data_IF_270499275119
#
_entry.id   IF_270499275119
#
_cell.length_a   1.000
_cell.length_b   1.000
_cell.length_c   1.000
_cell.angle_alpha   90.00
_cell.angle_beta   90.00
_cell.angle_gamma   90.00
#
_symmetry.space_group_name_H-M   'P 1'
#
loop_
_entity.id
_entity.type
_entity.pdbx_description
1 polymer ?
#
# COMPACT_ATOMS: atom_id res chain seq x y z
N UNK A 1 4.92 28.67 -58.39
CA UNK A 1 5.48 28.05 -58.31
C UNK A 1 6.28 28.77 -56.56
N UNK A 2 6.17 27.92 -55.25
CA UNK A 2 6.53 27.21 -54.27
C UNK A 2 7.41 27.96 -53.79
N UNK A 3 8.01 28.10 -52.60
CA UNK A 3 7.11 28.25 -51.63
C UNK A 3 7.96 29.24 -50.40
N UNK A 4 7.17 29.91 -49.46
CA UNK A 4 7.95 30.57 -48.00
C UNK A 4 8.19 29.42 -47.33
N UNK A 5 9.98 29.60 -47.23
CA UNK A 5 10.94 28.87 -45.83
C UNK A 5 10.15 29.69 -44.46
N UNK A 6 9.17 28.66 -43.40
CA UNK A 6 9.21 29.35 -42.43
C UNK A 6 9.97 28.66 -41.34
N UNK A 7 10.46 29.86 -40.81
CA UNK A 7 11.61 29.23 -39.94
C UNK A 7 10.99 28.55 -38.33
N UNK A 8 11.04 26.98 -38.75
CA UNK A 8 10.22 26.37 -37.60
C UNK A 8 11.84 26.28 -36.29
N UNK A 9 11.71 26.88 -35.39
CA UNK A 9 12.27 26.92 -34.10
C UNK A 9 11.79 25.53 -33.29
N UNK A 10 12.39 24.39 -33.38
CA UNK A 10 11.83 23.52 -32.60
C UNK A 10 12.36 24.31 -31.13
N UNK A 11 11.48 24.72 -30.29
CA UNK A 11 11.59 24.40 -29.21
C UNK A 11 10.85 23.55 -28.49
N UNK A 12 12.51 22.36 -28.63
CA UNK A 12 12.66 21.16 -27.44
C UNK A 12 11.86 22.12 -26.26
N UNK A 13 10.60 21.52 -25.70
CA UNK A 13 10.33 21.53 -24.36
C UNK A 13 11.09 20.50 -23.76
N UNK A 14 12.12 20.61 -23.14
CA UNK A 14 12.29 20.15 -21.81
C UNK A 14 11.48 20.11 -21.07
N UNK A 15 10.77 18.96 -21.23
CA UNK A 15 9.55 18.40 -20.02
C UNK A 15 11.16 18.25 -18.87
N UNK A 16 11.06 19.14 -17.82
CA UNK A 16 11.49 18.69 -16.45
C UNK A 16 11.02 17.65 -15.91
N UNK A 17 11.36 16.50 -16.27
CA UNK A 17 11.73 15.79 -15.54
C UNK A 17 12.03 16.59 -14.26
N UNK A 18 11.11 16.03 -13.27
CA UNK A 18 11.42 16.62 -11.63
C UNK A 18 12.09 15.30 -11.15
N UNK A 19 13.25 15.75 -11.06
CA UNK A 19 14.35 14.72 -10.69
C UNK A 19 13.67 14.82 -9.25
N UNK A 20 13.08 13.37 -9.25
CA UNK A 20 12.88 13.17 -7.47
C UNK A 20 14.58 12.73 -7.02
N UNK A 21 14.66 13.85 -5.92
CA UNK A 21 16.36 13.93 -5.70
C UNK A 21 16.66 12.79 -5.03
N UNK A 22 18.14 12.45 -5.93
CA UNK A 22 18.71 10.50 -5.04
C UNK A 22 19.16 10.97 -3.84
N UNK A 23 19.16 10.13 -2.94
CA UNK A 23 19.55 10.33 -1.60
C UNK A 23 21.22 10.61 -1.85
N UNK A 24 21.91 11.20 -0.69
CA UNK A 24 23.48 11.41 -0.87
C UNK A 24 23.95 10.04 -0.59
N UNK A 25 25.45 9.48 -1.25
CA UNK A 25 25.97 8.39 -0.86
C UNK A 25 25.32 8.20 0.69
N UNK A 26 25.96 9.06 1.71
CA UNK A 26 25.73 8.71 3.04
C UNK A 26 24.65 8.18 3.89
N UNK A 27 23.29 8.71 2.96
CA UNK A 27 22.35 7.95 3.41
C UNK A 27 21.93 6.87 2.97
N UNK A 28 22.36 7.04 1.34
CA UNK A 28 21.93 5.71 0.61
C UNK A 28 22.57 4.42 1.14
N UNK A 29 24.26 4.89 1.34
CA UNK A 29 25.06 3.70 1.04
C UNK A 29 24.42 2.22 2.56
N UNK A 30 24.28 3.07 3.83
CA UNK A 30 23.77 2.16 4.30
C UNK A 30 22.24 1.23 4.52
N UNK A 31 22.22 2.04 3.74
CA UNK A 31 20.71 1.34 3.16
C UNK A 31 20.70 0.33 2.57
N UNK A 32 21.31 0.25 1.48
CA UNK A 32 21.45 -0.57 0.50
C UNK A 32 22.43 -1.97 0.64
N UNK A 33 23.15 -1.42 1.96
CA UNK A 33 24.10 -2.25 2.83
C UNK A 33 23.22 -3.35 4.04
N UNK A 34 22.05 -3.06 4.53
CA UNK A 34 21.18 -3.45 5.05
C UNK A 34 20.12 -4.54 4.45
N UNK A 35 19.73 -4.08 3.00
CA UNK A 35 19.21 -4.56 1.82
C UNK A 35 19.54 -6.22 1.59
N UNK A 36 20.89 -5.72 1.49
CA UNK A 36 21.86 -6.52 0.63
C UNK A 36 22.63 -7.73 1.87
N UNK A 37 22.27 -7.58 3.09
CA UNK A 37 22.73 -8.64 4.26
C UNK A 37 22.65 -9.57 4.32
N UNK A 38 22.87 -10.46 3.42
CA UNK A 38 23.13 -11.80 3.13
C UNK A 38 22.75 -12.69 4.73
N UNK A 39 23.88 -12.25 5.45
CA UNK A 39 23.83 -12.96 7.11
C UNK A 39 22.20 -12.88 7.56
N UNK A 40 21.70 -11.69 8.00
CA UNK A 40 20.52 -10.86 8.12
C UNK A 40 19.25 -12.26 7.33
N UNK A 41 19.51 -12.02 6.10
CA UNK A 41 18.27 -12.95 5.09
C UNK A 41 18.50 -14.26 5.15
N UNK A 42 19.69 -14.89 5.26
CA UNK A 42 20.05 -16.13 5.24
C UNK A 42 19.84 -16.94 6.64
N UNK A 43 20.00 -16.08 7.59
CA UNK A 43 19.68 -16.41 9.07
C UNK A 43 17.95 -16.86 9.35
N UNK A 44 17.15 -15.68 8.34
CA UNK A 44 15.56 -15.41 8.23
C UNK A 44 15.33 -17.35 7.44
N UNK A 45 16.03 -16.94 5.92
CA UNK A 45 15.92 -18.36 5.46
C UNK A 45 16.16 -19.99 6.06
N UNK A 46 16.92 -20.21 7.26
CA UNK A 46 17.29 -21.25 7.44
C UNK A 46 16.12 -22.07 8.29
N UNK A 47 14.83 -21.57 8.25
CA UNK A 47 13.76 -22.10 8.76
C UNK A 47 12.47 -22.69 7.22
N UNK A 48 12.95 -21.98 6.22
CA UNK A 48 11.72 -21.75 5.20
C UNK A 48 12.41 -22.88 4.28
N UNK A 49 11.45 -23.40 3.85
CA UNK A 49 11.58 -24.85 2.94
C UNK A 49 11.67 -24.07 1.32
N UNK A 50 12.76 -24.09 0.75
CA UNK A 50 13.46 -23.80 -0.43
C UNK A 50 13.56 -21.84 -0.33
N UNK A 51 13.52 -21.50 0.30
CA UNK A 51 14.39 -19.97 0.21
C UNK A 51 15.93 -19.75 0.16
N UNK A 52 16.35 -19.19 -0.57
CA UNK A 52 17.80 -18.75 -1.17
C UNK A 52 17.66 -17.46 -0.90
N UNK A 53 17.41 -16.63 0.23
CA UNK A 53 16.97 -15.28 -0.10
C UNK A 53 18.75 -14.18 0.62
N UNK A 54 19.30 -13.87 -0.37
CA UNK A 54 20.37 -13.30 -0.12
C UNK A 54 20.17 -11.63 0.67
N UNK A 55 19.20 -11.09 -0.52
CA UNK A 55 18.65 -9.70 -0.08
C UNK A 55 16.79 -9.59 0.30
N UNK A 56 16.63 -8.47 1.02
CA UNK A 56 15.47 -8.13 1.30
C UNK A 56 14.30 -8.69 0.32
N UNK A 57 15.01 -7.95 -1.40
CA UNK A 57 13.72 -8.07 -2.02
C UNK A 57 13.81 -9.79 -2.64
N UNK A 58 14.57 -11.00 -2.53
CA UNK A 58 14.54 -12.18 -2.62
C UNK A 58 13.54 -12.65 -2.21
N UNK A 59 12.14 -11.72 -1.02
CA UNK A 59 11.33 -12.42 0.11
C UNK A 59 10.54 -12.03 -1.39
N UNK A 60 10.03 -11.85 -2.33
CA UNK A 60 9.03 -11.37 -3.11
C UNK A 60 9.31 -12.83 -4.12
N UNK A 61 9.78 -13.26 -3.98
CA UNK A 61 10.27 -14.69 -5.21
C UNK A 61 9.38 -15.89 -4.33
N UNK A 62 9.14 -15.74 -2.97
CA UNK A 62 8.63 -16.61 -1.79
C UNK A 62 7.34 -17.56 -2.57
N UNK A 63 7.26 -18.79 -2.14
CA UNK A 63 5.93 -19.18 -2.27
C UNK A 63 4.95 -18.70 -1.01
N UNK A 64 3.62 -18.72 -1.27
CA UNK A 64 2.92 -18.39 0.12
C UNK A 64 3.07 -18.80 1.52
N UNK A 65 3.22 -20.04 1.56
CA UNK A 65 3.55 -20.72 2.80
C UNK A 65 5.14 -20.33 3.80
N UNK A 66 5.75 -19.94 2.26
CA UNK A 66 7.41 -19.32 2.71
C UNK A 66 7.77 -18.10 2.99
N UNK A 67 6.72 -17.36 2.66
CA UNK A 67 6.31 -15.66 2.60
C UNK A 67 5.73 -15.77 4.12
N UNK A 68 4.82 -16.26 4.52
CA UNK A 68 3.94 -16.36 5.88
C UNK A 68 5.44 -17.06 6.72
N UNK A 69 5.74 -17.59 7.05
CA UNK A 69 6.81 -17.96 8.11
C UNK A 69 7.63 -16.81 7.81
N UNK A 70 8.52 -16.32 6.72
CA UNK A 70 9.23 -14.70 6.83
C UNK A 70 8.39 -14.26 7.81
N UNK A 71 7.19 -13.74 7.22
CA UNK A 71 6.79 -12.83 8.15
C UNK A 71 6.39 -12.94 9.54
N UNK A 72 5.99 -14.05 9.57
CA UNK A 72 5.72 -14.63 11.50
C UNK A 72 6.88 -14.44 12.38
N UNK A 73 8.25 -14.62 11.23
CA UNK A 73 9.66 -14.43 12.04
C UNK A 73 9.79 -13.15 12.47
N UNK A 74 10.08 -12.88 13.90
CA UNK A 74 10.50 -11.97 14.29
C UNK A 74 11.75 -11.33 13.99
N UNK A 75 12.60 -12.47 13.62
CA UNK A 75 13.96 -12.41 13.36
C UNK A 75 14.07 -11.98 11.57
N UNK A 76 13.29 -12.38 10.84
CA UNK A 76 13.07 -12.01 9.04
C UNK A 76 12.75 -10.66 9.71
N UNK A 77 11.59 -9.91 10.09
CA UNK A 77 10.75 -8.52 10.30
C UNK A 77 10.90 -7.54 10.53
N UNK A 78 12.11 -8.09 12.00
CA UNK A 78 12.30 -6.92 13.11
C UNK A 78 13.76 -5.80 11.77
N UNK A 79 14.74 -6.64 11.57
CA UNK A 79 15.95 -5.87 10.71
C UNK A 79 14.59 -5.10 9.28
N UNK A 80 13.32 -5.49 9.06
CA UNK A 80 12.93 -5.09 8.09
C UNK A 80 12.14 -3.85 8.28
N UNK A 81 11.43 -3.51 9.59
CA UNK A 81 11.33 -2.44 10.09
C UNK A 81 12.16 -1.38 10.57
N UNK A 82 13.40 -2.02 10.92
CA UNK A 82 14.70 -1.18 11.49
C UNK A 82 14.95 -0.25 9.95
N UNK A 83 15.03 -1.14 9.07
CA UNK A 83 15.43 -0.53 7.36
C UNK A 83 14.29 0.12 7.47
N UNK A 84 12.89 0.43 7.16
CA UNK A 84 11.84 1.23 7.04
C UNK A 84 11.85 2.49 7.52
N UNK A 85 12.54 2.40 9.05
CA UNK A 85 12.40 3.81 9.97
C UNK A 85 13.75 4.66 9.22
N UNK A 86 14.91 3.78 8.50
CA UNK A 86 15.88 4.62 8.18
C UNK A 86 16.02 5.15 6.97
N UNK A 87 14.90 4.45 6.11
CA UNK A 87 14.93 5.39 5.11
C UNK A 87 14.45 6.38 4.52
N UNK A 88 15.11 7.39 4.45
CA UNK A 88 14.03 8.87 3.77
C UNK A 88 12.87 8.94 2.85
N UNK A 89 11.55 9.52 2.87
CA UNK A 89 10.65 9.10 2.72
C UNK A 89 10.94 10.68 1.14
N UNK A 90 11.58 11.37 1.68
CA UNK A 90 11.62 12.58 0.40
C UNK A 90 12.86 12.20 -0.68
N UNK A 91 13.37 11.17 -0.76
CA UNK A 91 14.14 11.30 -1.65
C UNK A 91 14.67 9.60 -2.35
N UNK A 92 14.80 9.45 -3.99
CA UNK A 92 14.96 7.93 -4.38
C UNK A 92 16.41 7.64 -3.87
N UNK A 93 16.48 6.35 -3.76
CA UNK A 93 17.97 5.57 -3.58
C UNK A 93 17.72 4.90 -4.70
N UNK A 94 18.78 4.96 -5.88
CA UNK A 94 19.62 3.93 -6.89
C UNK A 94 19.94 2.35 -6.41
N UNK A 95 19.28 1.86 -6.53
CA UNK A 95 19.89 0.09 -5.98
C UNK A 95 19.27 -0.29 -7.15
N UNK A 96 20.57 -1.22 -7.58
CA UNK A 96 20.80 -2.23 -8.74
C UNK A 96 20.35 -1.57 -9.68
N UNK A 97 20.88 -0.41 -9.75
CA UNK A 97 21.07 0.38 -11.05
C UNK A 97 19.55 1.31 -11.96
N UNK A 98 18.67 1.07 -10.68
CA UNK A 98 17.66 1.77 -11.07
C UNK A 98 17.25 2.64 -9.93
N UNK A 99 16.72 3.71 -10.02
CA UNK A 99 16.06 4.70 -8.86
C UNK A 99 15.14 4.46 -8.09
N UNK A 100 14.66 4.10 -7.26
CA UNK A 100 14.05 3.43 -6.92
C UNK A 100 13.09 4.09 -5.00
N UNK A 101 11.51 4.17 -4.87
CA UNK A 101 11.32 4.65 -3.83
C UNK A 101 11.33 3.15 -2.71
N UNK A 102 12.41 2.93 -2.39
CA UNK A 102 12.23 2.30 -1.00
C UNK A 102 11.66 2.50 -0.37
N UNK A 103 11.48 3.62 0.30
CA UNK A 103 10.53 3.77 1.75
C UNK A 103 9.63 3.13 1.01
N UNK A 104 8.82 3.34 -0.10
CA UNK A 104 7.28 2.75 -0.39
C UNK A 104 7.17 1.52 -0.64
N UNK A 105 8.20 0.76 -1.12
CA UNK A 105 8.76 -0.62 -1.50
C UNK A 105 8.39 -1.57 -0.58
N UNK A 106 9.55 -0.96 0.54
CA UNK A 106 10.15 -1.97 1.92
C UNK A 106 8.66 -1.76 2.81
N UNK A 107 8.09 -0.57 2.86
CA UNK A 107 6.64 -0.53 3.40
C UNK A 107 5.49 -1.08 3.26
N UNK A 108 5.59 -1.61 1.96
CA UNK A 108 4.73 -2.14 0.85
C UNK A 108 4.96 -4.13 1.40
N UNK A 109 6.04 -4.03 1.92
CA UNK A 109 6.48 -5.45 2.23
C UNK A 109 5.83 -6.00 3.29
N UNK A 110 6.36 -4.76 4.35
CA UNK A 110 6.02 -4.65 5.64
C UNK A 110 4.37 -4.87 5.90
N UNK A 111 3.84 -3.97 5.31
CA UNK A 111 2.44 -3.84 5.32
C UNK A 111 2.11 -5.54 4.97
N UNK A 112 2.56 -5.95 4.01
CA UNK A 112 1.89 -7.14 3.48
C UNK A 112 2.18 -8.57 4.23
N UNK A 113 3.32 -8.17 5.08
CA UNK A 113 3.46 -9.21 6.19
C UNK A 113 2.46 -9.13 7.38
N UNK A 114 2.01 -7.79 7.56
CA UNK A 114 0.77 -7.60 8.87
C UNK A 114 -0.65 -8.01 8.33
N UNK A 115 -0.74 -8.28 6.92
CA UNK A 115 -1.75 -8.54 6.36
C UNK A 115 -1.91 -10.22 6.36
N UNK A 116 -1.00 -11.01 6.08
CA UNK A 116 -0.58 -12.50 5.44
C UNK A 116 -0.63 -13.24 7.20
N UNK A 117 -0.09 -12.39 8.03
CA UNK A 117 -0.41 -12.61 9.61
C UNK A 117 -1.72 -12.50 10.04
N UNK A 118 -2.14 -11.39 10.23
CA UNK A 118 -3.17 -11.09 10.11
C UNK A 118 -4.36 -11.87 10.01
N UNK A 119 -4.65 -12.54 8.88
CA UNK A 119 -5.57 -13.68 7.93
C UNK A 119 -5.33 -14.78 8.35
N UNK A 120 -4.11 -15.08 8.26
CA UNK A 120 -3.39 -16.53 8.86
C UNK A 120 -3.83 -16.89 10.51
N UNK A 121 -4.15 -16.03 11.44
CA UNK A 121 -4.44 -16.12 12.76
C UNK A 121 -6.35 -15.93 12.77
N UNK A 122 -7.10 -16.06 11.45
CA UNK A 122 -8.86 -16.00 11.63
C UNK A 122 -8.70 -17.53 10.60
N UNK A 123 -8.36 -18.49 11.57
CA UNK A 123 -8.52 -19.79 11.03
C UNK A 123 -10.61 -19.88 11.31
N UNK A 124 -11.77 -19.24 10.51
CA UNK A 124 -12.55 -19.73 10.20
C UNK A 124 -12.98 -18.70 9.04
N UNK A 125 -13.17 -19.22 7.26
CA UNK A 125 -13.47 -18.86 6.08
C UNK A 125 -13.23 -17.53 5.94
N UNK A 126 -11.90 -17.37 5.07
CA UNK A 126 -12.67 -17.11 3.43
C UNK A 126 -11.07 -16.64 3.11
N UNK A 127 -10.46 -17.72 2.37
CA UNK A 127 -9.14 -17.53 1.22
C UNK A 127 -9.08 -16.13 0.65
N UNK A 128 -8.38 -15.38 0.75
CA UNK A 128 -7.91 -13.81 0.00
C UNK A 128 -6.65 -13.71 -0.51
N UNK A 129 -6.54 -14.43 -1.64
CA UNK A 129 -5.68 -14.46 -2.39
C UNK A 129 -4.94 -13.11 -2.75
N UNK A 130 -3.51 -13.14 -2.10
CA UNK A 130 -2.31 -11.92 -1.96
C UNK A 130 -1.80 -12.02 -3.27
N UNK A 131 -1.74 -10.80 -4.21
CA UNK A 131 -1.58 -10.70 -5.19
C UNK A 131 -0.17 -9.81 -5.16
N UNK A 132 0.72 -10.10 -5.80
CA UNK A 132 2.45 -9.48 -5.76
C UNK A 132 2.66 -7.93 -6.14
N UNK A 133 2.92 -7.03 -4.97
CA UNK A 133 3.12 -5.80 -5.77
C UNK A 133 4.29 -5.65 -6.42
N UNK A 134 3.47 -5.76 -8.01
CA UNK A 134 4.35 -5.07 -9.02
C UNK A 134 4.32 -3.88 -9.02
N UNK A 135 5.76 -3.11 -9.34
CA UNK A 135 5.56 -1.63 -9.19
C UNK A 135 5.33 -1.10 -10.51
N UNK A 136 4.06 -0.66 -10.30
CA UNK A 136 2.83 0.17 -11.61
C UNK A 136 3.97 1.38 -12.20
N UNK A 137 4.67 1.02 -13.57
CA UNK A 137 4.77 2.01 -14.11
C UNK A 137 4.37 2.12 -15.12
N UNK A 138 3.27 2.01 -15.70
CA UNK A 138 2.05 1.60 -16.88
C UNK A 138 1.15 1.97 -16.70
N UNK A 139 0.14 3.01 -17.65
CA UNK A 139 -1.02 3.01 -17.18
C UNK A 139 -1.95 1.68 -17.68
N UNK A 140 -3.39 1.51 -16.72
CA UNK A 140 -3.82 0.79 -17.21
C UNK A 140 -4.74 0.97 -18.48
N UNK A 141 -5.21 -0.11 -19.20
CA UNK A 141 -6.19 0.54 -20.20
C UNK A 141 -7.45 1.02 -19.32
N UNK A 142 -7.95 1.46 -20.63
CA UNK A 142 -9.34 2.12 -20.28
C UNK A 142 -10.56 1.09 -20.30
N UNK A 143 -10.70 0.00 -20.51
CA UNK A 143 -11.43 -0.84 -19.83
C UNK A 143 -11.35 -1.37 -18.85
N UNK A 144 -9.91 -1.12 -18.28
CA UNK A 144 -9.59 -1.98 -16.65
C UNK A 144 -10.10 -0.56 -16.18
N UNK A 145 -9.66 0.66 -16.23
CA UNK A 145 -9.79 2.06 -15.50
C UNK A 145 -11.18 2.44 -15.30
N UNK A 146 -11.69 2.03 -16.47
CA UNK A 146 -12.87 2.92 -16.58
C UNK A 146 -14.38 2.39 -15.13
N UNK A 147 -14.16 1.03 -15.21
CA UNK A 147 -14.95 0.51 -14.12
C UNK A 147 -14.35 0.80 -12.52
N UNK A 148 -13.41 1.24 -12.37
CA UNK A 148 -12.40 1.46 -11.52
C UNK A 148 -13.32 2.54 -10.56
N UNK A 149 -12.73 3.59 -12.06
CA UNK A 149 -13.08 4.92 -11.52
C UNK A 149 -14.38 5.39 -10.94
N UNK A 150 -15.15 4.40 -11.77
CA UNK A 150 -17.01 4.59 -11.67
C UNK A 150 -17.19 4.16 -10.33
N UNK A 151 -17.02 2.89 -9.66
CA UNK A 151 -16.99 2.04 -8.16
C UNK A 151 -16.25 3.55 -7.50
N UNK A 152 -15.22 4.04 -7.69
CA UNK A 152 -14.55 5.30 -6.60
C UNK A 152 -15.34 6.80 -6.25
N UNK A 153 -15.87 6.98 -7.82
CA UNK A 153 -16.78 7.93 -7.84
C UNK A 153 -18.58 7.33 -7.20
N UNK A 154 -18.75 6.73 -6.76
CA UNK A 154 -19.86 6.20 -6.39
C UNK A 154 -20.65 6.60 -5.42
N UNK A 155 -20.54 8.11 -5.04
CA UNK A 155 -20.94 8.19 -4.08
C UNK A 155 -22.29 7.82 -3.37
N UNK A 156 -22.79 7.70 -3.84
CA UNK A 156 -24.30 7.07 -3.37
C UNK A 156 -24.29 5.70 -2.72
N UNK A 157 -22.88 4.66 -3.17
CA UNK A 157 -22.54 3.50 -2.28
C UNK A 157 -21.77 3.85 -1.09
N UNK A 158 -20.57 5.18 -1.24
CA UNK A 158 -20.22 5.37 0.61
C UNK A 158 -20.95 5.99 1.11
N UNK A 159 -21.96 6.60 0.36
CA UNK A 159 -23.06 7.68 1.15
C UNK A 159 -24.34 7.14 2.00
N UNK A 160 -24.66 6.16 1.20
CA UNK A 160 -25.49 5.33 2.01
C UNK A 160 -24.79 4.65 3.22
N UNK A 161 -24.16 4.36 3.49
CA UNK A 161 -23.10 3.33 4.18
C UNK A 161 -22.79 4.46 5.41
N UNK A 162 -22.86 5.26 5.67
CA UNK A 162 -21.95 6.36 6.47
C UNK A 162 -23.66 7.17 7.56
N UNK A 163 -24.89 7.03 6.72
CA UNK A 163 -25.98 6.97 7.28
C UNK A 163 -27.09 5.83 7.57
N UNK A 164 -26.27 4.82 7.38
CA UNK A 164 -26.88 3.67 8.18
C UNK A 164 -26.77 3.68 9.96
N UNK A 165 -25.57 4.05 10.03
CA UNK A 165 -24.84 3.89 11.42
C UNK A 165 -24.67 5.55 12.26
N UNK A 166 -25.24 6.53 11.45
CA UNK A 166 -25.02 8.10 12.36
C UNK A 166 -26.17 8.39 12.01
N UNK A 167 -27.32 8.19 11.19
CA UNK A 167 -28.40 9.03 11.30
C UNK A 167 -27.48 10.29 10.23
N UNK A 168 -26.49 10.82 9.95
CA UNK A 168 -26.33 11.87 9.47
C UNK A 168 -25.62 11.59 8.17
N UNK A 169 -26.66 12.26 7.18
CA UNK A 169 -25.89 12.36 5.61
C UNK A 169 -24.31 13.02 5.53
N UNK A 170 -23.34 12.57 5.61
CA UNK A 170 -22.15 12.88 5.18
C UNK A 170 -22.23 12.89 3.25
N UNK A 171 -21.88 14.05 3.16
CA UNK A 171 -21.33 14.25 1.79
C UNK A 171 -20.29 13.22 1.22
N UNK A 172 -20.76 12.27 0.57
CA UNK A 172 -19.39 11.50 0.03
C UNK A 172 -20.08 11.45 -1.26
N UNK A 173 -18.60 12.17 -2.29
CA UNK A 173 -18.73 11.91 -3.82
C UNK A 173 -17.65 10.89 -4.08
N UNK A 174 -16.85 10.71 -3.41
CA UNK A 174 -15.71 9.56 -3.76
C UNK A 174 -15.31 8.71 -2.40
N UNK A 175 -14.46 7.49 -3.06
CA UNK A 175 -14.27 6.88 -1.41
C UNK A 175 -13.09 7.86 -0.74
N UNK A 176 -12.54 8.26 -1.61
CA UNK A 176 -11.35 9.24 -1.10
C UNK A 176 -11.77 9.72 -0.25
N UNK A 177 -12.81 10.81 -0.56
CA UNK A 177 -13.47 11.28 0.52
C UNK A 177 -13.59 11.16 1.79
N UNK A 178 -13.74 10.05 2.10
CA UNK A 178 -13.24 9.10 3.81
C UNK A 178 -11.66 9.58 4.22
N UNK A 179 -10.54 9.93 3.58
CA UNK A 179 -10.08 10.58 4.21
C UNK A 179 -9.77 12.04 4.83
N UNK A 180 -10.88 12.90 4.35
CA UNK A 180 -10.91 14.38 5.27
C UNK A 180 -11.93 13.80 6.88
N UNK A 181 -12.46 12.69 7.29
CA UNK A 181 -13.38 12.78 8.05
C UNK A 181 -12.72 13.11 9.26
N UNK A 182 -13.33 12.98 9.91
CA UNK A 182 -12.86 13.11 11.94
C UNK A 182 -13.18 11.65 12.22
N UNK A 183 -11.67 11.53 13.41
CA UNK A 183 -11.69 10.30 13.54
C UNK A 183 -12.53 9.31 14.22
N UNK A 184 -14.09 10.01 14.74
CA UNK A 184 -15.27 9.29 14.49
C UNK A 184 -15.97 9.10 13.50
N UNK A 185 -16.49 9.49 12.74
CA UNK A 185 -16.64 9.36 11.67
C UNK A 185 -16.06 8.23 10.66
N UNK A 186 -14.45 8.59 10.35
CA UNK A 186 -13.69 7.46 9.79
C UNK A 186 -13.62 5.89 10.58
N UNK A 187 -13.92 5.89 11.81
CA UNK A 187 -13.88 4.51 12.51
C UNK A 187 -15.27 4.23 12.45
N UNK A 188 -16.65 5.00 12.38
CA UNK A 188 -17.91 4.88 12.12
C UNK A 188 -18.01 3.70 10.46
N UNK A 189 -17.41 4.48 9.60
CA UNK A 189 -17.37 4.11 8.18
C UNK A 189 -16.43 2.63 7.77
N UNK A 190 -14.97 2.80 9.27
CA UNK A 190 -14.34 1.10 8.85
C UNK A 190 -15.22 0.26 9.96
N UNK A 191 -15.84 0.30 10.56
CA UNK A 191 -17.02 -0.61 11.43
C UNK A 191 -18.22 -0.76 10.43
N UNK A 192 -18.49 0.05 9.44
CA UNK A 192 -19.73 -0.46 8.83
C UNK A 192 -19.54 -1.14 7.51
N UNK A 193 -20.30 -2.34 7.75
CA UNK A 193 -19.88 -3.49 6.73
C UNK A 193 -20.50 -3.54 5.57
N UNK A 194 -21.05 -2.58 5.42
CA UNK A 194 -22.12 -1.41 4.21
C UNK A 194 -20.93 -0.98 3.46
N UNK A 195 -20.12 -0.31 4.04
CA UNK A 195 -19.05 0.83 4.10
C UNK A 195 -17.68 -0.58 3.09
N UNK A 196 -17.35 -1.42 4.40
CA UNK A 196 -16.42 -2.09 3.87
C UNK A 196 -16.23 -2.94 2.66
N UNK A 197 -17.04 -3.80 2.90
CA UNK A 197 -17.23 -3.99 1.83
C UNK A 197 -16.86 -4.10 -0.16
N UNK A 198 -17.83 -2.92 -0.24
CA UNK A 198 -17.19 -2.16 -1.32
C UNK A 198 -15.69 -1.79 -1.66
N UNK A 199 -14.97 -1.67 -0.27
CA UNK A 199 -13.61 -1.57 -0.75
C UNK A 199 -12.74 -2.60 -0.56
N UNK A 200 -12.99 -3.62 0.06
CA UNK A 200 -12.64 -4.96 -0.16
C UNK A 200 -12.69 -5.60 -1.06
N UNK A 201 -13.92 -5.35 -2.13
CA UNK A 201 -14.21 -5.79 -3.67
C UNK A 201 -13.31 -5.19 -4.62
N UNK A 202 -13.15 -3.48 -4.32
CA UNK A 202 -12.28 -2.56 -5.23
C UNK A 202 -10.93 -3.00 -4.65
N UNK A 203 -10.35 -3.22 -3.73
CA UNK A 203 -8.89 -4.43 -3.30
C UNK A 203 -8.58 -4.96 -4.34
N UNK A 204 -9.57 -6.14 -4.16
CA UNK A 204 -9.55 -7.51 -5.28
C UNK A 204 -9.70 -7.07 -6.82
N UNK A 205 -10.37 -5.93 -7.24
CA UNK A 205 -10.40 -5.93 -8.10
C UNK A 205 -9.27 -4.81 -8.98
N UNK A 206 -8.41 -4.17 -8.15
CA UNK A 206 -7.72 -3.22 -8.82
C UNK A 206 -6.75 -3.92 -9.05
N UNK A 207 -5.83 -3.48 -10.34
CA UNK A 207 -4.47 -4.01 -10.73
C UNK A 207 -3.49 -3.67 -10.24
N UNK A 208 -2.69 -4.60 -9.60
CA UNK A 208 -1.29 -4.11 -8.90
C UNK A 208 -0.41 -3.68 -9.73
N UNK A 209 -0.08 -3.96 -11.02
CA UNK A 209 0.41 -3.56 -11.82
C UNK A 209 0.74 -2.35 -13.10
N UNK A 210 -0.80 -1.63 -12.39
CA UNK A 210 -0.88 -0.58 -13.57
C UNK A 210 -1.16 0.44 -12.94
N UNK A 211 -0.95 2.02 -13.25
CA UNK A 211 -1.06 3.16 -12.97
C UNK A 211 -2.83 3.32 -13.37
N UNK A 212 -3.37 4.36 -12.63
CA UNK A 212 -5.07 4.69 -13.20
C UNK A 212 -4.76 6.28 -13.18
N UNK A 213 -4.81 6.95 -14.17
CA UNK A 213 -5.54 8.23 -14.18
C UNK A 213 -6.66 8.17 -13.37
N UNK A 214 -6.33 9.41 -12.60
CA UNK A 214 -7.57 9.41 -11.71
C UNK A 214 -7.07 11.04 -11.51
N UNK A 215 -8.05 11.81 -11.56
CA UNK A 215 -8.58 13.13 -11.75
C UNK A 215 -7.33 13.45 -12.34
N UNK A 216 -6.81 13.23 -13.69
CA UNK A 216 -5.86 14.03 -13.89
C UNK A 216 -4.43 13.82 -13.83
N UNK A 217 -4.22 12.58 -12.99
CA UNK A 217 -3.38 12.30 -12.00
C UNK A 217 -3.03 10.52 -12.38
N UNK A 218 -1.71 10.13 -12.33
CA UNK A 218 -1.16 8.57 -12.56
C UNK A 218 -1.28 8.43 -11.17
N UNK A 219 -2.31 7.30 -10.99
CA UNK A 219 -2.21 6.75 -9.13
C UNK A 219 -2.02 5.38 -9.15
N UNK A 220 -1.56 5.04 -7.86
CA UNK A 220 -1.19 3.51 -7.50
C UNK A 220 -2.51 3.56 -6.79
N UNK A 221 -3.52 3.74 -7.25
CA UNK A 221 -4.86 2.92 -6.39
C UNK A 221 -4.98 1.94 -6.03
N UNK A 222 -4.71 0.79 -6.40
CA UNK A 222 -4.30 -0.73 -5.81
C UNK A 222 -3.71 -0.30 -4.13
N UNK A 223 -2.78 0.77 -3.93
CA UNK A 223 -2.26 0.97 -2.99
C UNK A 223 -2.87 1.59 -2.09
N UNK A 224 -3.39 2.97 -2.96
CA UNK A 224 -4.36 4.19 -1.39
C UNK A 224 -5.77 3.14 -1.03
N UNK A 225 -5.99 2.35 -2.14
CA UNK A 225 -7.49 1.49 -1.59
C UNK A 225 -6.86 0.66 -0.31
N UNK A 226 -5.53 0.20 -0.80
CA UNK A 226 -4.93 -0.89 0.63
C UNK A 226 -4.85 -0.52 1.81
N UNK A 227 -3.98 1.38 1.42
CA UNK A 227 -3.53 2.07 2.74
C UNK A 227 -5.24 2.23 2.97
N UNK A 228 -6.39 2.52 2.80
CA UNK A 228 -7.24 2.85 3.06
C UNK A 228 -8.12 1.61 4.01
N UNK A 229 -7.97 0.65 3.58
CA UNK A 229 -8.51 -0.58 4.24
C UNK A 229 -7.77 -0.89 5.75
N UNK A 230 -6.59 -0.91 5.63
CA UNK A 230 -5.37 -0.83 6.45
C UNK A 230 -5.42 -0.19 7.70
N UNK A 231 -5.94 1.23 7.30
CA UNK A 231 -6.07 2.43 8.53
C UNK A 231 -7.31 1.99 9.09
N UNK A 232 -8.48 1.57 8.37
CA UNK A 232 -9.67 0.87 8.93
C UNK A 232 -9.72 -0.17 9.85
N UNK A 233 -8.52 -1.27 9.35
CA UNK A 233 -8.40 -2.49 10.49
C UNK A 233 -7.46 -1.49 11.39
N UNK A 234 -6.39 -1.03 11.79
CA UNK A 234 -6.01 -0.34 12.54
C UNK A 234 -7.15 0.53 13.40
N UNK A 235 -8.03 1.08 13.17
CA UNK A 235 -8.39 2.41 13.64
C UNK A 235 -9.64 1.27 14.74
N UNK A 236 -10.29 0.32 13.89
CA UNK A 236 -11.11 -0.23 14.57
C UNK A 236 -10.73 -1.50 15.44
N UNK A 237 -9.27 -2.11 15.56
CA UNK A 237 -8.44 -3.05 16.45
C UNK A 237 -8.11 -2.00 17.53
N UNK A 238 -7.81 -0.49 17.40
CA UNK A 238 -7.35 0.43 18.14
C UNK A 238 -8.71 -0.15 19.58
N UNK A 239 -10.02 0.57 18.87
CA UNK A 239 -11.25 1.17 19.50
C UNK A 239 -11.62 -0.29 19.98
N UNK A 240 -11.56 -1.33 19.59
CA UNK A 240 -12.13 -2.33 20.34
C UNK A 240 -10.82 -3.23 21.56
N UNK A 241 -9.50 -2.72 21.41
CA UNK A 241 -8.82 -2.98 22.65
C UNK A 241 -9.00 -1.97 23.28
N UNK A 242 -9.25 -0.94 23.35
CA UNK A 242 -9.92 0.18 24.10
C UNK A 242 -11.32 0.32 24.94
N UNK A 243 -12.51 -0.19 24.05
CA UNK A 243 -13.34 -1.41 24.69
C UNK A 243 -13.23 -2.46 25.71
N UNK A 244 -12.34 -3.04 25.08
CA UNK A 244 -11.56 -4.37 26.37
C UNK A 244 -11.18 -3.79 27.51
N UNK A 245 -10.38 -3.09 27.47
CA UNK A 245 -9.40 -2.29 28.36
C UNK A 245 -10.66 -1.73 29.70
N UNK A 246 -11.49 -1.03 29.29
CA UNK A 246 -12.55 -0.47 30.05
C UNK A 246 -13.65 -1.69 30.70
N UNK A 247 -13.67 -2.73 29.97
CA UNK A 247 -14.99 -3.16 30.28
C UNK A 247 -13.86 -4.55 31.58
N UNK A 248 -12.67 -4.32 31.38
CA UNK A 248 -11.81 -5.16 32.15
C UNK A 248 -11.51 -4.25 33.84
N UNK A 249 -11.31 -2.94 34.00
CA UNK A 249 -11.13 -1.96 34.84
C UNK A 249 -12.40 -1.40 35.95
N UNK A 250 -13.82 -2.22 34.78
CA UNK A 250 -15.25 -1.99 35.77
C UNK A 250 -15.96 -3.29 36.03
N UNK A 251 -15.17 -4.56 36.19
CA UNK A 251 -16.02 -5.61 36.37
C UNK A 251 -14.57 -5.98 37.39
N UNK A 252 -13.64 -5.95 37.83
CA UNK A 252 -12.52 -5.96 38.79
C UNK A 252 -12.12 -5.02 39.99
N UNK A 253 -13.18 -4.04 40.45
CA UNK A 253 -13.62 -3.60 41.32
C UNK A 253 -14.91 -3.93 42.37
#
# INVERSE_FOLDING_TARGET
MIYLGAILLLGISISSVLAVMECPPSVSNPIKAALDNDQIFSACASGIQGAQGKTLFDVLNFSDRDFLAFCRSSRCIKPVAMVLESIPTDCLITYHGSARNLSQEISTLYHHCAQVVGSADKTDEDYVISTPSILATTECSLDVSYPIKTILDDGNLFGTCAVEFSGVHIDIRSLFDVLSFSERDFLRFCRAPSCIKPVKSLLQTIPSDCLIVYHGTARNLSEEVSALYHQCAQVVGTADKTDEDYVYRYFLD
#
